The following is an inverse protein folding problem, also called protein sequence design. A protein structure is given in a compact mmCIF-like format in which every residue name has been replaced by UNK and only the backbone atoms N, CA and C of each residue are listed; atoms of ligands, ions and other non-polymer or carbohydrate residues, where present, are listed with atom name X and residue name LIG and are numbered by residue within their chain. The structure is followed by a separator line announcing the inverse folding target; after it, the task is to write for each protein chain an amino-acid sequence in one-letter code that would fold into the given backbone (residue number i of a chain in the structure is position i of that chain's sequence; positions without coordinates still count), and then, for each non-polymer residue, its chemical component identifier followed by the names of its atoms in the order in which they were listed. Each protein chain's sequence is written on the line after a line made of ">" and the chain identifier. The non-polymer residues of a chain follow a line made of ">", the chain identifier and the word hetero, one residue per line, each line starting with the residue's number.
data_IF_992864827064
#
_entry.id   IF_992864827064
#
_cell.length_a   1.000
_cell.length_b   1.000
_cell.length_c   1.000
_cell.angle_alpha   90.00
_cell.angle_beta   90.00
_cell.angle_gamma   90.00
#
_symmetry.space_group_name_H-M   'P 1'
#
loop_
_entity.id
_entity.type
_entity.pdbx_description
1 polymer ?
#
# COMPACT_ATOMS: atom_id res chain seq x y z
N UNK A 1 15.64 -0.39 -19.21
CA UNK A 1 15.24 0.99 -18.94
C UNK A 1 14.82 1.73 -20.13
N UNK A 2 14.10 1.30 -20.62
CA UNK A 2 13.71 2.44 -21.99
C UNK A 2 12.98 3.28 -21.23
N UNK A 3 11.61 3.48 -20.20
CA UNK A 3 11.31 4.46 -19.83
C UNK A 3 12.00 5.67 -19.56
N UNK A 4 13.09 5.20 -18.38
CA UNK A 4 13.77 6.17 -17.83
C UNK A 4 14.51 6.87 -18.77
N UNK A 5 14.85 6.60 -20.20
CA UNK A 5 15.85 7.35 -21.18
C UNK A 5 14.59 7.73 -21.98
N UNK A 6 13.42 8.14 -21.38
CA UNK A 6 12.33 8.97 -22.59
C UNK A 6 12.18 8.36 -23.56
N UNK A 7 12.32 6.93 -23.49
CA UNK A 7 11.95 6.27 -25.21
C UNK A 7 10.43 5.90 -25.15
N UNK A 8 9.49 6.27 -24.14
CA UNK A 8 8.36 5.24 -23.99
C UNK A 8 7.82 6.51 -23.11
N UNK A 9 6.57 7.18 -23.97
CA UNK A 9 5.65 8.31 -23.91
C UNK A 9 4.46 7.65 -22.48
N UNK A 10 4.01 6.40 -22.67
CA UNK A 10 2.65 6.09 -22.12
C UNK A 10 2.82 4.57 -21.45
N UNK A 11 2.91 4.71 -20.55
CA UNK A 11 3.30 3.05 -20.14
C UNK A 11 1.98 2.87 -19.50
N UNK A 12 1.29 1.79 -19.67
CA UNK A 12 0.16 0.84 -18.10
C UNK A 12 1.25 -0.40 -17.69
N UNK A 13 0.47 0.44 -16.16
CA UNK A 13 0.78 -0.42 -15.47
C UNK A 13 0.01 -0.60 -14.20
N UNK A 14 -0.01 -1.69 -13.38
CA UNK A 14 -0.76 -2.11 -12.43
C UNK A 14 0.01 -1.31 -10.71
N UNK A 15 -0.63 -1.59 -9.60
CA UNK A 15 -0.11 -1.02 -8.56
C UNK A 15 1.28 -1.25 -8.26
N UNK A 16 1.82 -2.41 -8.25
CA UNK A 16 2.92 -2.86 -8.26
C UNK A 16 4.20 -1.79 -9.07
N UNK A 17 3.94 -1.56 -10.45
CA UNK A 17 4.88 -0.82 -10.55
C UNK A 17 5.11 0.35 -9.58
N UNK A 18 4.11 0.98 -8.90
CA UNK A 18 4.28 2.39 -7.33
C UNK A 18 5.32 1.56 -6.77
N UNK A 19 5.51 0.18 -6.56
CA UNK A 19 5.92 -0.26 -5.51
C UNK A 19 7.54 -0.56 -6.10
N UNK A 20 8.09 0.25 -4.95
CA UNK A 20 10.04 -0.31 -5.79
C UNK A 20 10.39 0.32 -6.99
N UNK A 21 10.51 1.44 -7.87
CA UNK A 21 10.86 1.51 -8.65
C UNK A 21 11.10 3.23 -8.90
N UNK A 22 12.17 3.92 -8.97
CA UNK A 22 12.36 5.59 -9.12
C UNK A 22 12.80 5.44 -10.08
N UNK A 23 11.16 5.45 -10.90
CA UNK A 23 10.41 6.27 -12.35
C UNK A 23 9.53 7.06 -12.01
N UNK A 24 9.63 8.54 -11.65
CA UNK A 24 8.47 9.13 -12.04
C UNK A 24 8.15 9.74 -13.26
N UNK A 25 6.70 9.90 -13.69
CA UNK A 25 5.64 10.16 -14.59
C UNK A 25 5.45 11.97 -14.33
N UNK A 26 5.53 12.22 -15.71
CA UNK A 26 4.30 13.92 -15.58
C UNK A 26 3.42 13.81 -14.94
N UNK A 27 2.30 12.70 -15.25
CA UNK A 27 1.36 12.51 -15.42
C UNK A 27 0.87 10.80 -14.48
N UNK A 28 -0.29 10.77 -13.86
CA UNK A 28 -0.70 9.71 -13.64
C UNK A 28 -1.96 9.48 -13.88
N UNK A 29 -2.80 8.27 -14.39
CA UNK A 29 -4.02 8.23 -14.47
C UNK A 29 -4.55 6.65 -13.98
N UNK A 30 -6.14 7.27 -13.23
CA UNK A 30 -6.53 5.60 -12.87
C UNK A 30 -7.57 5.45 -13.83
N UNK A 31 -7.45 4.38 -14.20
CA UNK A 31 -8.80 3.87 -15.03
C UNK A 31 -9.93 3.38 -14.11
N UNK A 32 -9.05 2.79 -12.64
CA UNK A 32 -10.90 2.48 -12.12
C UNK A 32 -10.06 3.33 -10.81
N UNK A 33 -11.24 2.96 -9.74
CA UNK A 33 -10.47 3.15 -8.28
C UNK A 33 -10.71 2.03 -7.16
N UNK A 34 -11.28 0.96 -8.10
CA UNK A 34 -11.91 -0.24 -7.58
C UNK A 34 -10.60 -0.63 -7.42
N UNK A 35 -10.31 -2.22 -6.12
CA UNK A 35 -9.70 -2.85 -6.58
C UNK A 35 -10.32 -4.32 -5.95
N UNK A 36 -10.07 -4.99 -6.56
CA UNK A 36 -10.52 -6.61 -6.57
C UNK A 36 -9.48 -7.39 -5.77
N UNK A 37 -9.42 -7.61 -4.21
CA UNK A 37 -8.53 -8.77 -3.25
C UNK A 37 -8.56 -10.16 -3.54
N UNK A 38 -9.43 -10.24 -4.87
CA UNK A 38 -9.04 -11.89 -4.61
C UNK A 38 -10.24 -12.77 -3.96
N UNK A 39 -10.40 -12.51 -2.73
CA UNK A 39 -10.99 -12.99 -1.45
C UNK A 39 -12.43 -12.73 -1.22
N UNK A 40 -13.35 -11.78 -1.97
CA UNK A 40 -14.40 -10.92 -1.23
C UNK A 40 -14.38 -9.81 -0.29
N UNK A 41 -15.08 -8.59 -0.54
CA UNK A 41 -15.12 -7.67 0.10
C UNK A 41 -15.05 -7.50 1.89
N UNK A 42 -13.44 -6.78 2.12
CA UNK A 42 -13.21 -6.84 3.34
C UNK A 42 -14.30 -7.11 4.41
N UNK A 43 -15.21 -8.07 4.97
CA UNK A 43 -16.03 -8.44 6.28
C UNK A 43 -15.00 -7.74 7.32
N UNK A 44 -15.49 -6.78 7.88
CA UNK A 44 -15.09 -6.12 9.15
C UNK A 44 -14.80 -7.15 9.81
N UNK A 45 -13.86 -7.50 10.85
CA UNK A 45 -13.51 -8.33 12.12
C UNK A 45 -13.66 -7.10 13.08
N UNK A 46 -14.48 -7.15 13.90
CA UNK A 46 -15.21 -6.78 15.11
C UNK A 46 -14.48 -6.07 16.18
N UNK A 47 -12.63 -6.13 15.90
CA UNK A 47 -11.85 -5.32 16.49
C UNK A 47 -10.87 -4.70 16.60
N UNK A 48 -10.98 -4.11 15.19
CA UNK A 48 -10.45 -2.66 14.63
C UNK A 48 -10.98 -1.88 14.47
N UNK A 49 -10.73 -0.75 14.97
CA UNK A 49 -11.04 0.66 14.69
C UNK A 49 -11.55 0.93 13.59
N UNK A 50 -13.29 1.16 13.40
CA UNK A 50 -13.89 1.28 12.16
C UNK A 50 -13.86 1.96 11.16
N UNK A 51 -12.82 1.95 10.29
CA UNK A 51 -13.19 2.41 9.17
C UNK A 51 -13.97 2.39 8.25
N UNK A 52 -15.01 3.37 8.20
CA UNK A 52 -16.49 3.58 7.42
C UNK A 52 -16.24 3.76 5.77
N UNK A 53 -14.97 2.98 5.59
CA UNK A 53 -14.75 2.85 3.96
C UNK A 53 -15.39 1.22 2.77
N UNK A 54 -16.11 1.59 2.27
CA UNK A 54 -15.81 0.45 1.10
C UNK A 54 -15.07 0.26 0.73
N UNK A 55 -15.23 -1.49 1.17
CA UNK A 55 -14.16 -2.53 0.81
C UNK A 55 -13.37 -2.58 -1.05
N UNK A 56 -13.90 -1.72 -1.11
CA UNK A 56 -13.96 -1.78 -2.85
C UNK A 56 -12.43 -0.70 -3.33
N UNK A 57 -13.09 0.56 -2.49
CA UNK A 57 -11.84 1.79 -3.02
C UNK A 57 -10.17 1.57 -2.69
N UNK A 58 -9.18 2.04 -3.29
CA UNK A 58 -7.99 2.15 -2.61
C UNK A 58 -7.71 2.83 -1.28
N UNK A 59 -7.00 2.53 -0.16
CA UNK A 59 -6.61 2.79 0.73
C UNK A 59 -5.95 4.15 0.14
N UNK A 60 -5.50 4.83 1.29
CA UNK A 60 -4.98 6.15 1.38
C UNK A 60 -3.05 5.96 1.11
N UNK A 61 -3.08 4.53 1.61
CA UNK A 61 -1.58 4.47 1.61
C UNK A 61 -1.14 4.19 0.13
N UNK A 62 -2.27 3.36 -0.42
CA UNK A 62 -2.56 2.68 -1.93
C UNK A 62 -2.03 3.59 -3.32
N UNK A 63 -2.98 4.75 -3.22
CA UNK A 63 -3.56 5.55 -3.41
C UNK A 63 -2.30 6.82 -3.62
N UNK A 64 -1.98 7.24 -2.25
CA UNK A 64 -0.72 7.86 -1.97
C UNK A 64 0.83 7.50 -2.67
N UNK A 65 0.89 6.07 -3.00
CA UNK A 65 2.41 5.65 -3.32
C UNK A 65 2.08 5.61 -4.60
N UNK A 66 0.87 5.44 -5.51
CA UNK A 66 0.55 5.35 -7.29
C UNK A 66 1.00 6.53 -7.24
N UNK A 67 -0.05 8.02 -7.06
CA UNK A 67 -0.75 9.17 -6.95
C UNK A 67 0.70 10.11 -7.17
N UNK A 68 1.84 9.63 -6.03
CA UNK A 68 3.02 10.25 -5.35
C UNK A 68 3.91 9.81 -6.66
N UNK A 69 3.75 9.61 -7.81
CA UNK A 69 4.56 8.96 -9.22
C UNK A 69 4.33 9.97 -10.03
N UNK A 70 3.38 10.89 -9.49
CA UNK A 70 3.31 12.19 -10.27
C UNK A 70 3.99 13.15 -10.30
N UNK A 71 4.74 13.72 -11.26
CA UNK A 71 5.59 14.47 -11.09
C UNK A 71 7.18 14.73 -10.96
N UNK A 72 7.71 14.91 -11.89
CA UNK A 72 9.18 14.40 -12.05
C UNK A 72 9.87 15.94 -11.25
N UNK A 73 10.99 15.61 -10.49
CA UNK A 73 11.55 16.85 -9.55
C UNK A 73 11.99 17.24 -10.55
N UNK A 74 11.56 18.70 -10.63
CA UNK A 74 13.49 19.72 -11.53
C UNK A 74 12.59 19.90 -13.15
N UNK A 75 11.84 18.83 -13.37
CA UNK A 75 11.33 18.59 -14.49
C UNK A 75 9.96 19.18 -14.93
N UNK A 76 9.20 18.92 -14.30
CA UNK A 76 7.92 19.49 -14.18
C UNK A 76 7.90 19.92 -12.75
N UNK A 77 6.87 21.37 -12.76
CA UNK A 77 6.26 22.69 -12.11
C UNK A 77 5.25 21.30 -10.83
N UNK A 78 4.51 20.77 -11.48
CA UNK A 78 2.84 20.32 -10.54
C UNK A 78 3.52 18.76 -11.18
N UNK A 79 2.92 17.68 -10.35
CA UNK A 79 2.57 16.77 -10.74
C UNK A 79 0.58 16.53 -10.91
N UNK A 80 0.27 15.87 -12.19
CA UNK A 80 -1.10 15.91 -12.73
C UNK A 80 -1.89 14.28 -12.35
N UNK A 81 -2.80 14.16 -10.82
CA UNK A 81 -3.64 12.96 -11.10
C UNK A 81 -4.72 13.03 -11.65
N UNK A 82 -5.04 12.70 -12.51
CA UNK A 82 -6.48 11.89 -13.66
C UNK A 82 -6.93 10.89 -13.04
N UNK A 83 -8.34 10.94 -12.65
CA UNK A 83 -9.06 10.05 -12.21
C UNK A 83 -10.35 9.77 -13.56
N UNK A 84 -9.66 8.91 -14.53
CA UNK A 84 -11.09 8.32 -15.13
C UNK A 84 -12.05 7.30 -14.47
N UNK A 85 -13.12 7.91 -14.47
CA UNK A 85 -14.50 7.32 -14.46
C UNK A 85 -15.46 6.81 -15.95
N UNK A 86 -15.37 5.73 -16.16
CA UNK A 86 -16.17 5.13 -17.52
C UNK A 86 -17.39 5.14 -17.03
N UNK A 87 -17.87 4.53 -15.97
CA UNK A 87 -18.89 4.08 -15.49
C UNK A 87 -19.50 5.04 -14.84
N UNK A 88 -21.46 5.94 -14.91
CA UNK A 88 -21.86 6.23 -14.11
C UNK A 88 -22.17 5.78 -12.90
N UNK A 89 -22.56 4.92 -12.74
CA UNK A 89 -22.77 3.79 -11.59
C UNK A 89 -22.06 3.89 -10.68
N UNK A 90 -20.62 3.63 -10.80
CA UNK A 90 -19.16 3.54 -10.21
C UNK A 90 -18.68 4.85 -9.62
N UNK A 91 -19.69 6.07 -9.35
CA UNK A 91 -19.32 7.07 -9.46
C UNK A 91 -18.99 6.98 -7.58
N UNK A 92 -17.50 7.50 -7.11
CA UNK A 92 -17.89 7.64 -5.62
C UNK A 92 -18.47 8.84 -4.65
N UNK A 93 -18.54 8.01 -3.45
CA UNK A 93 -19.78 9.45 -2.88
C UNK A 93 -18.32 10.35 -2.79
N UNK A 94 -18.71 11.19 -2.18
CA UNK A 94 -17.86 12.79 -2.20
C UNK A 94 -17.57 12.23 -0.62
N UNK A 95 -17.72 11.32 0.41
CA UNK A 95 -17.04 11.20 1.44
C UNK A 95 -15.89 9.64 0.92
N UNK A 96 -16.43 8.95 0.42
CA UNK A 96 -15.09 7.93 -0.10
C UNK A 96 -14.15 8.10 -0.81
N UNK A 97 -13.91 9.52 -1.84
CA UNK A 97 -13.41 10.43 -2.37
C UNK A 97 -12.51 10.81 -0.99
N UNK A 98 -12.80 11.46 -0.14
CA UNK A 98 -12.65 12.29 0.87
C UNK A 98 -11.50 11.30 1.62
N UNK A 99 -11.80 10.21 2.36
CA UNK A 99 -11.79 9.36 2.68
C UNK A 99 -10.43 8.73 1.81
N UNK A 100 -10.38 8.60 0.88
CA UNK A 100 -9.15 8.08 -0.07
C UNK A 100 -8.58 8.98 -0.17
N UNK A 101 -8.63 10.07 -0.35
CA UNK A 101 -7.27 11.20 -0.75
C UNK A 101 -7.05 11.75 0.67
N UNK A 102 -7.54 12.17 1.49
CA UNK A 102 -7.68 12.59 3.33
C UNK A 102 -7.70 12.21 4.15
N UNK A 103 -7.69 10.75 4.11
CA UNK A 103 -8.26 9.38 5.14
C UNK A 103 -6.73 9.39 6.16
N UNK A 104 -6.61 8.70 6.86
CA UNK A 104 -5.73 8.02 7.54
C UNK A 104 -4.72 7.16 7.13
N UNK A 105 -3.41 7.37 6.78
CA UNK A 105 -2.73 6.85 6.42
C UNK A 105 -2.85 4.98 7.10
N UNK A 106 -2.35 4.40 6.57
CA UNK A 106 -2.39 2.58 7.17
C UNK A 106 -1.25 2.34 7.91
N UNK A 107 -1.52 2.22 9.30
CA UNK A 107 -1.02 1.92 9.97
C UNK A 107 -0.21 0.21 10.53
N UNK A 108 1.26 0.70 10.35
CA UNK A 108 2.22 -0.19 9.62
C UNK A 108 1.88 -1.00 11.33
N UNK A 109 1.42 -2.45 10.80
CA UNK A 109 1.06 -3.75 11.93
C UNK A 109 2.26 -4.20 11.38
N UNK A 110 3.28 -5.11 12.62
CA UNK A 110 4.40 -6.30 12.64
C UNK A 110 3.11 -7.26 12.05
N UNK A 111 3.61 -8.12 11.13
CA UNK A 111 3.54 -9.44 10.24
C UNK A 111 4.37 -10.27 10.61
N UNK A 112 5.20 -9.94 12.37
CA UNK A 112 6.27 -11.21 12.61
C UNK A 112 5.36 -12.58 12.97
N UNK A 113 5.33 -13.80 12.47
CA UNK A 113 4.91 -14.82 12.53
C UNK A 113 6.20 -15.98 12.81
N UNK A 114 6.11 -16.51 13.98
CA UNK A 114 7.06 -17.74 14.16
C UNK A 114 6.61 -19.02 13.46
N UNK A 115 8.25 -19.27 12.54
CA UNK A 115 8.01 -20.40 11.70
C UNK A 115 8.69 -21.64 12.30
N UNK A 116 8.07 -22.64 11.73
CA UNK A 116 8.76 -23.97 11.87
C UNK A 116 10.72 -23.67 12.17
N UNK A 117 11.00 -23.64 10.47
CA UNK A 117 12.05 -23.01 9.77
C UNK A 117 13.11 -21.95 10.77
N UNK A 118 12.09 -20.95 11.00
CA UNK A 118 13.52 -20.13 12.05
C UNK A 118 13.18 -20.66 13.55
N UNK A 119 12.44 -21.28 14.06
CA UNK A 119 13.18 -22.45 15.42
C UNK A 119 14.41 -23.25 15.09
N UNK A 120 14.51 -23.91 13.77
CA UNK A 120 15.73 -24.53 13.71
C UNK A 120 16.58 -23.75 13.71
N UNK A 121 16.88 -22.89 12.68
CA UNK A 121 17.73 -21.96 12.44
C UNK A 121 18.85 -21.30 13.73
N UNK A 122 17.89 -20.78 14.59
CA UNK A 122 17.71 -20.60 15.64
C UNK A 122 18.21 -21.68 17.24
N UNK A 123 17.84 -22.66 16.79
CA UNK A 123 18.52 -23.88 17.50
C UNK A 123 20.12 -24.36 17.26
N UNK A 124 19.91 -24.24 16.11
CA UNK A 124 21.51 -24.61 15.28
C UNK A 124 22.56 -23.42 15.57
N UNK A 125 22.39 -22.45 15.92
CA UNK A 125 23.30 -21.05 16.20
C UNK A 125 23.49 -21.07 17.27
N UNK A 126 22.67 -20.96 18.76
CA UNK A 126 22.88 -20.51 20.11
C UNK A 126 22.30 -20.85 20.88
N UNK A 127 21.47 -22.13 20.73
CA UNK A 127 20.74 -22.95 21.59
C UNK A 127 19.18 -22.05 21.59
N UNK A 128 18.20 -22.50 23.09
CA UNK A 128 16.75 -21.83 22.78
C UNK A 128 16.41 -20.69 23.57
N UNK A 129 17.79 -20.52 24.48
CA UNK A 129 17.68 -19.29 25.44
C UNK A 129 17.77 -18.04 24.46
N UNK A 130 18.33 -17.86 23.39
CA UNK A 130 18.08 -16.56 22.18
C UNK A 130 16.99 -16.42 21.91
N UNK A 131 15.66 -17.45 21.40
CA UNK A 131 14.53 -17.61 20.63
C UNK A 131 13.62 -16.50 21.46
N UNK A 132 13.64 -16.90 22.88
CA UNK A 132 12.55 -15.69 23.82
C UNK A 132 13.10 -14.14 23.47
N UNK A 133 14.83 -14.09 23.52
CA UNK A 133 15.11 -12.82 23.30
C UNK A 133 14.75 -11.92 22.30
N UNK A 134 15.08 -13.13 21.11
CA UNK A 134 14.45 -12.27 19.86
C UNK A 134 12.74 -12.32 19.68
N UNK A 135 11.71 -12.86 20.17
CA UNK A 135 10.37 -12.77 20.57
C UNK A 135 10.27 -11.46 21.13
N UNK A 136 10.66 -11.41 22.08
CA UNK A 136 10.87 -10.20 23.23
C UNK A 136 11.01 -8.38 22.77
N UNK A 137 12.05 -9.47 21.89
CA UNK A 137 12.26 -7.90 20.77
C UNK A 137 11.64 -7.38 19.58
N UNK A 138 10.64 -8.58 19.52
CA UNK A 138 10.01 -8.10 18.24
C UNK A 138 8.87 -7.34 18.25
N UNK A 139 8.69 -6.58 16.59
CA UNK A 139 8.15 -5.27 16.73
C UNK A 139 6.54 -5.77 17.05
N UNK A 140 5.64 -6.97 17.16
CA UNK A 140 4.75 -7.68 17.51
C UNK A 140 5.09 -7.24 19.20
N UNK A 141 5.78 -7.44 20.10
CA UNK A 141 6.04 -7.40 21.76
C UNK A 141 6.28 -5.77 22.20
N UNK A 142 6.69 -5.19 21.08
CA UNK A 142 6.99 -3.74 21.29
C UNK A 142 5.85 -2.75 20.66
N UNK A 143 5.07 -3.50 19.92
CA UNK A 143 4.06 -2.25 19.18
C UNK A 143 2.53 -2.15 19.70
N UNK A 144 2.59 -2.75 21.32
CA UNK A 144 1.54 -2.57 22.31
C UNK A 144 1.54 -1.10 23.25
N UNK A 145 2.51 -0.42 22.53
CA UNK A 145 2.89 1.13 23.08
C UNK A 145 2.55 2.09 21.86
N UNK A 146 1.73 2.92 21.99
CA UNK A 146 1.03 3.44 21.22
C UNK A 146 0.47 3.29 19.64
#
# INVERSE_FOLDING_TARGET
>A
MLFQRGLIRLLFATETFALGVNMPARSVIFSSLEKFDGKQLRRLNPGCHFSFTSPFYFTLGEYTQMAGRAGRRGLDVTGTVILLLNDPSKFPTQLDLEAMILGTPTQLRSQFKITYSMILHLHRTDGLSPCVSYICRSYTSIGCIK
#
